data_IF_904715432174
#
_entry.id   IF_904715432174
#
_cell.length_a   1.000
_cell.length_b   1.000
_cell.length_c   1.000
_cell.angle_alpha   90.00
_cell.angle_beta   90.00
_cell.angle_gamma   90.00
#
_symmetry.space_group_name_H-M   'P 1'
#
loop_
_entity.id
_entity.type
_entity.pdbx_description
1 polymer ?
#
# COMPACT_ATOMS: atom_id res chain seq x y z
N UNK A 1 19.32 -17.21 -10.09
CA UNK A 1 18.90 -16.43 -8.90
C UNK A 1 18.83 -15.21 -8.30
N UNK A 2 19.65 -13.83 -9.51
CA UNK A 2 19.28 -12.52 -9.31
C UNK A 2 17.56 -12.23 -9.44
N UNK A 3 17.29 -13.20 -11.02
CA UNK A 3 15.60 -12.65 -11.36
C UNK A 3 14.33 -12.98 -10.77
N UNK A 4 14.65 -14.20 -9.92
CA UNK A 4 13.47 -14.66 -8.70
C UNK A 4 13.36 -13.81 -7.90
N UNK A 5 14.71 -13.49 -7.33
CA UNK A 5 14.53 -12.63 -5.80
C UNK A 5 14.24 -11.30 -6.56
N UNK A 6 14.37 -10.53 -7.74
CA UNK A 6 13.44 -8.78 -8.05
C UNK A 6 12.25 -9.49 -8.16
N UNK A 7 11.59 -10.42 -8.51
CA UNK A 7 10.32 -10.99 -8.77
C UNK A 7 9.34 -11.14 -7.32
N UNK A 8 10.30 -11.91 -6.36
CA UNK A 8 9.90 -11.99 -5.31
C UNK A 8 9.59 -10.67 -4.79
N UNK A 9 10.74 -9.86 -4.20
CA UNK A 9 10.34 -8.50 -3.92
C UNK A 9 9.54 -7.81 -4.48
N UNK A 10 9.33 -7.50 -5.74
CA UNK A 10 8.27 -6.65 -6.80
C UNK A 10 7.13 -7.69 -5.88
N UNK A 11 6.82 -8.82 -6.06
CA UNK A 11 4.92 -9.32 -5.49
C UNK A 11 4.92 -8.87 -3.79
N UNK A 12 6.40 -8.78 -3.27
CA UNK A 12 6.43 -8.92 -1.71
C UNK A 12 5.90 -7.04 -1.60
N UNK A 13 6.65 -6.13 -2.30
CA UNK A 13 6.14 -4.96 -2.44
C UNK A 13 4.25 -4.52 -2.91
N UNK A 14 4.24 -4.92 -4.18
CA UNK A 14 2.68 -5.40 -4.11
C UNK A 14 1.71 -5.88 -3.52
N UNK A 15 1.90 -6.72 -2.81
CA UNK A 15 1.24 -7.33 -1.78
C UNK A 15 0.86 -6.20 -0.42
N UNK A 16 1.98 -5.51 0.31
CA UNK A 16 1.98 -4.41 1.10
C UNK A 16 1.81 -3.62 1.16
N UNK A 17 1.52 -2.95 -0.40
CA UNK A 17 0.81 -1.91 -0.88
C UNK A 17 -0.23 -2.10 -1.09
N UNK A 18 -0.87 -2.79 -1.95
CA UNK A 18 -2.27 -2.87 -2.34
C UNK A 18 -3.09 -3.95 -1.58
N UNK A 19 -2.59 -5.11 -0.93
CA UNK A 19 -3.57 -6.23 -0.59
C UNK A 19 -3.56 -5.66 1.11
N UNK A 20 -4.32 -4.39 1.19
CA UNK A 20 -4.14 -4.27 3.22
C UNK A 20 -5.15 -4.17 3.78
N UNK A 21 -5.55 -4.48 4.74
CA UNK A 21 -6.42 -4.56 5.59
C UNK A 21 -7.73 -3.21 5.24
N UNK A 22 -7.15 -1.85 4.49
CA UNK A 22 -8.17 -0.85 4.18
C UNK A 22 -8.55 -1.07 3.01
N UNK A 23 -8.28 -1.76 2.05
CA UNK A 23 -8.97 -2.32 1.05
C UNK A 23 -9.98 -3.21 1.02
N UNK A 24 -9.30 -4.39 1.96
CA UNK A 24 -10.28 -5.40 2.14
C UNK A 24 -11.88 -4.71 2.85
N UNK A 25 -11.22 -3.97 3.83
CA UNK A 25 -12.54 -3.84 4.71
C UNK A 25 -13.59 -2.58 3.68
N UNK A 26 -13.03 -1.66 2.42
CA UNK A 26 -13.52 -0.32 2.07
C UNK A 26 -14.35 -1.55 0.87
N UNK A 27 -13.48 -2.50 0.17
CA UNK A 27 -14.08 -3.17 -1.05
C UNK A 27 -15.29 -4.09 -0.66
N UNK A 28 -15.03 -4.70 1.02
CA UNK A 28 -16.42 -5.88 1.64
C UNK A 28 -17.78 -5.01 2.04
N UNK A 29 -17.27 -3.60 2.66
CA UNK A 29 -18.48 -2.58 2.57
C UNK A 29 -19.08 -1.94 1.38
N UNK A 30 -18.19 -1.61 0.79
CA UNK A 30 -19.34 -1.40 -0.95
C UNK A 30 -19.64 -2.71 -1.76
N UNK A 31 -19.32 -3.60 -1.73
CA UNK A 31 -19.70 -4.70 -2.01
C UNK A 31 -21.10 -5.22 -1.75
N UNK A 32 -21.39 -5.25 -0.06
CA UNK A 32 -22.33 -5.33 0.22
C UNK A 32 -23.46 -4.67 0.53
N UNK A 33 -23.12 -3.20 0.15
CA UNK A 33 -24.15 -2.12 -0.30
C UNK A 33 -24.40 -2.43 -1.44
N UNK A 34 -23.68 -2.04 -2.62
CA UNK A 34 -24.01 -1.86 -4.26
C UNK A 34 -24.12 -3.52 -5.04
N UNK A 35 -23.60 -4.45 -3.93
CA UNK A 35 -23.32 -5.72 -4.90
C UNK A 35 -22.33 -5.59 -5.62
N UNK A 36 -22.41 -6.39 -6.90
CA UNK A 36 -21.62 -6.25 -7.88
C UNK A 36 -21.12 -4.73 -9.12
N UNK A 37 -22.08 -3.73 -8.30
CA UNK A 37 -22.60 -2.86 -9.48
C UNK A 37 -21.19 -1.81 -10.07
N UNK A 38 -19.92 -2.19 -8.45
CA UNK A 38 -19.22 -1.12 -8.44
C UNK A 38 -17.76 -2.26 -8.72
N UNK A 39 -17.63 -2.86 -9.10
CA UNK A 39 -16.45 -3.69 -9.66
C UNK A 39 -16.15 -3.14 -10.91
N UNK A 40 -16.04 -2.33 -11.48
CA UNK A 40 -15.57 -2.16 -12.20
C UNK A 40 -14.61 -1.10 -12.28
N UNK A 41 -14.97 -0.26 -11.24
CA UNK A 41 -14.00 0.79 -10.58
C UNK A 41 -12.47 0.29 -10.20
N UNK A 42 -12.64 -0.80 -9.33
CA UNK A 42 -11.30 -1.77 -9.17
C UNK A 42 -10.78 -2.08 -10.18
N UNK A 43 -11.30 -2.40 -11.40
CA UNK A 43 -10.62 -3.24 -12.91
C UNK A 43 -9.85 -1.61 -13.24
N UNK A 44 -10.74 -0.40 -13.15
CA UNK A 44 -10.29 0.68 -13.74
C UNK A 44 -8.82 1.07 -12.90
N UNK A 45 -8.66 1.06 -11.22
CA UNK A 45 -7.80 1.44 -10.17
C UNK A 45 -6.72 0.05 -10.63
N UNK A 46 -6.55 -1.15 -10.94
CA UNK A 46 -5.61 -1.97 -10.63
C UNK A 46 -4.54 -1.62 -12.68
N UNK A 47 -5.52 -1.37 -13.53
CA UNK A 47 -5.06 -0.72 -14.84
C UNK A 47 -3.83 0.63 -14.19
N UNK A 48 -4.74 1.70 -13.55
CA UNK A 48 -4.01 2.85 -12.86
C UNK A 48 -2.95 2.83 -12.21
N UNK A 49 -2.95 2.20 -11.43
CA UNK A 49 -1.60 1.54 -10.42
C UNK A 49 -0.92 0.41 -11.44
N UNK A 50 -1.32 -0.18 -12.41
CA UNK A 50 -0.33 -0.77 -13.21
C UNK A 50 0.84 0.04 -13.92
N UNK A 51 -0.34 1.04 -14.45
CA UNK A 51 0.70 1.95 -15.15
C UNK A 51 1.85 2.71 -14.39
N UNK A 52 1.52 3.34 -13.06
CA UNK A 52 1.68 3.85 -12.44
C UNK A 52 3.35 3.31 -11.59
N UNK A 53 2.66 1.70 -11.51
CA UNK A 53 4.48 0.99 -11.24
C UNK A 53 4.97 0.86 -12.04
N UNK A 54 4.61 0.69 -13.16
CA UNK A 54 5.78 0.30 -14.44
C UNK A 54 6.33 1.47 -14.73
N UNK A 55 5.72 2.77 -14.76
CA UNK A 55 6.93 4.38 -14.94
C UNK A 55 7.44 4.16 -13.75
N UNK A 56 7.22 4.13 -11.94
CA UNK A 56 8.03 3.99 -11.15
C UNK A 56 9.01 3.43 -11.61
N UNK A 57 8.85 1.90 -12.07
CA UNK A 57 10.00 0.59 -11.72
C UNK A 57 11.25 0.87 -13.15
N UNK A 58 10.65 1.80 -14.23
CA UNK A 58 11.43 1.93 -15.30
C UNK A 58 12.17 3.28 -14.80
N UNK A 59 11.47 4.21 -13.85
CA UNK A 59 12.64 5.53 -13.47
C UNK A 59 13.81 4.85 -12.31
N UNK A 60 12.83 4.03 -11.98
CA UNK A 60 14.54 3.20 -10.37
C UNK A 60 15.49 2.09 -11.37
N UNK A 61 15.00 1.50 -12.69
CA UNK A 61 15.77 1.16 -13.21
C UNK A 61 16.79 1.36 -14.14
N UNK A 62 16.21 2.68 -14.48
CA UNK A 62 17.34 3.24 -15.49
C UNK A 62 17.86 4.31 -14.83
N UNK A 63 17.34 4.80 -13.81
CA UNK A 63 18.56 5.99 -12.69
C UNK A 63 19.27 5.26 -11.77
N UNK A 64 19.40 3.97 -11.55
CA UNK A 64 20.06 3.44 -10.28
C UNK A 64 19.50 3.99 -9.13
N UNK A 65 18.48 4.48 -8.92
CA UNK A 65 18.89 5.22 -7.54
C UNK A 65 16.96 4.87 -7.34
N UNK A 66 16.98 5.64 -5.89
CA UNK A 66 15.62 5.40 -5.65
C UNK A 66 14.85 6.75 -6.51
N UNK A 67 13.44 6.78 -6.58
CA UNK A 67 13.05 8.17 -7.10
C UNK A 67 12.59 9.16 -6.19
N UNK A 68 13.20 8.64 -4.76
CA UNK A 68 13.13 10.17 -3.85
C UNK A 68 14.17 10.87 -3.95
N UNK A 69 15.58 10.39 -4.54
CA UNK A 69 16.54 11.39 -4.97
C UNK A 69 16.78 11.92 -5.70
N UNK A 70 16.14 10.81 -6.74
CA UNK A 70 15.52 12.41 -8.43
C UNK A 70 14.95 13.53 -7.82
N UNK A 71 13.73 13.18 -7.07
CA UNK A 71 13.16 14.44 -6.39
C UNK A 71 13.82 15.40 -6.08
N UNK A 72 14.63 15.05 -4.63
CA UNK A 72 15.52 15.48 -3.88
C UNK A 72 16.37 16.82 -5.06
N UNK A 73 16.88 15.69 -6.10
CA UNK A 73 17.66 16.63 -6.68
C UNK A 73 17.41 17.50 -8.01
N UNK A 74 16.24 17.15 -8.87
CA UNK A 74 15.65 18.19 -9.64
C UNK A 74 14.24 19.10 -8.95
N UNK A 75 14.04 18.63 -7.84
CA UNK A 75 12.83 19.46 -7.09
C UNK A 75 13.09 20.62 -6.13
N UNK A 76 14.32 20.03 -5.58
CA UNK A 76 14.97 21.04 -4.40
C UNK A 76 14.64 20.69 -3.21
N UNK A 77 15.03 20.86 -2.18
CA UNK A 77 14.88 20.12 -0.84
C UNK A 77 13.33 20.40 -0.59
N UNK A 78 13.03 21.57 -0.52
CA UNK A 78 11.89 21.99 0.12
C UNK A 78 10.66 21.12 -0.82
N UNK A 79 10.71 20.31 -1.47
CA UNK A 79 9.56 19.40 -2.23
C UNK A 79 10.00 18.35 -2.21
N UNK A 80 11.23 17.72 -1.62
CA UNK A 80 11.53 16.60 -1.14
C UNK A 80 10.86 16.26 -0.08
N UNK A 81 11.40 17.06 1.34
CA UNK A 81 10.96 17.24 2.29
C UNK A 81 9.08 17.13 2.34
N UNK A 82 8.24 17.49 1.46
CA UNK A 82 7.01 17.86 1.51
C UNK A 82 6.51 16.15 0.79
N UNK A 83 7.47 15.40 0.14
CA UNK A 83 7.21 14.22 -0.33
C UNK A 83 7.59 13.29 0.61
N UNK A 84 8.33 13.40 1.52
CA UNK A 84 9.18 12.77 2.23
C UNK A 84 7.72 12.27 3.96
N UNK A 85 7.48 13.66 4.23
CA UNK A 85 6.37 13.72 5.47
C UNK A 85 5.37 12.81 4.83
N UNK A 86 4.77 13.57 3.24
CA UNK A 86 3.63 12.88 2.67
C UNK A 86 3.46 11.31 2.92
N UNK A 87 4.86 11.01 2.30
CA UNK A 87 5.06 9.51 2.41
C UNK A 87 5.41 8.82 3.44
N UNK A 88 5.58 9.67 4.31
CA UNK A 88 5.74 8.89 5.97
C UNK A 88 4.44 8.94 6.54
N UNK A 89 3.61 9.41 6.20
CA UNK A 89 2.69 9.68 7.18
C UNK A 89 1.61 8.63 6.68
N UNK A 90 1.20 8.33 5.10
CA UNK A 90 0.83 7.16 4.57
C UNK A 90 1.44 6.02 4.88
N UNK A 91 2.45 5.94 4.97
CA UNK A 91 2.96 4.31 6.02
C UNK A 91 2.75 4.67 7.44
N UNK A 92 2.33 5.87 8.21
CA UNK A 92 2.07 5.52 9.76
C UNK A 92 0.52 4.80 9.14
N UNK A 93 -0.14 5.68 8.67
CA UNK A 93 -2.02 4.80 8.36
C UNK A 93 -1.55 3.86 8.08
N UNK A 94 -0.86 3.24 6.96
CA UNK A 94 -0.92 1.71 6.83
C UNK A 94 -1.08 0.99 7.68
N UNK A 95 0.60 1.56 8.09
CA UNK A 95 0.76 0.75 9.08
C UNK A 95 -0.23 0.25 10.62
N UNK A 96 -1.10 1.66 10.80
CA UNK A 96 -1.95 2.08 12.43
C UNK A 96 -3.04 0.82 11.59
N UNK A 97 -3.43 0.71 9.94
CA UNK A 97 -4.77 0.12 9.71
C UNK A 97 -4.07 -1.52 9.85
N UNK A 98 -3.10 -1.66 8.97
CA UNK A 98 -2.47 -3.42 9.34
C UNK A 98 -2.30 -3.98 11.07
N UNK A 99 -1.93 -2.98 11.91
CA UNK A 99 -2.11 -3.70 13.11
C UNK A 99 -3.51 -3.95 13.81
N UNK A 100 -4.27 -2.77 13.02
CA UNK A 100 -5.85 -2.78 13.68
C UNK A 100 -6.58 -3.84 13.10
N UNK A 101 -6.12 -4.48 11.58
CA UNK A 101 -6.35 -5.45 10.81
C UNK A 101 -5.63 -7.04 11.77
N UNK A 102 -4.74 -6.89 12.09
CA UNK A 102 -4.46 -8.40 12.96
C UNK A 102 -5.13 -8.47 14.31
N UNK A 103 -5.18 -6.98 15.36
CA UNK A 103 -6.09 -7.18 16.05
C UNK A 103 -7.41 -7.92 15.90
N UNK A 104 -8.00 -7.55 15.15
CA UNK A 104 -9.30 -7.90 14.36
C UNK A 104 -9.49 -9.73 13.63
N UNK A 105 -8.72 -9.53 13.23
CA UNK A 105 -8.56 -11.01 12.99
C UNK A 105 -8.02 -12.27 14.27
N UNK A 106 -7.40 -11.36 15.18
CA UNK A 106 -7.00 -12.37 16.60
C UNK A 106 -8.44 -12.29 17.34
N UNK A 107 -9.16 -11.42 17.38
CA UNK A 107 -10.38 -11.68 18.00
C UNK A 107 -11.85 -12.46 17.16
N UNK A 108 -11.44 -12.19 15.66
CA UNK A 108 -12.51 -12.82 15.31
C UNK A 108 -12.09 -14.85 15.65
N UNK A 109 -10.99 -14.75 15.07
CA UNK A 109 -10.22 -16.40 15.56
C UNK A 109 -10.50 -17.16 16.99
N UNK A 110 -9.99 -16.16 18.04
CA UNK A 110 -10.30 -16.31 19.53
C UNK A 110 -11.13 -15.89 19.79
N UNK A 111 -12.27 -15.41 19.79
CA UNK A 111 -13.14 -14.67 20.08
C UNK A 111 -13.18 -13.83 21.72
N UNK A 112 -11.80 -13.55 21.75
CA UNK A 112 -11.08 -12.08 22.88
C UNK A 112 -10.97 -10.96 21.99
N UNK A 113 -11.58 -10.01 22.82
CA UNK A 113 -11.67 -9.13 22.21
C UNK A 113 -10.13 -8.48 22.25
N UNK A 114 -10.02 -7.54 20.99
CA UNK A 114 -9.01 -6.47 20.64
C UNK A 114 -7.85 -5.72 21.64
N UNK A 115 -9.26 -5.40 22.64
CA UNK A 115 -9.04 -4.75 23.67
C UNK A 115 -7.65 -5.11 24.64
N UNK A 116 -7.44 -6.21 24.79
CA UNK A 116 -6.52 -6.75 25.49
C UNK A 116 -5.31 -6.98 24.69
N UNK A 117 -5.65 -6.61 23.36
CA UNK A 117 -3.56 -6.89 22.84
C UNK A 117 -3.38 -5.46 22.24
N UNK A 118 -4.05 -5.08 21.85
CA UNK A 118 -3.74 -2.84 21.65
C UNK A 118 -4.47 -2.51 22.40
N UNK A 119 -2.80 -1.79 23.27
CA UNK A 119 -3.30 -0.81 23.90
C UNK A 119 -3.78 1.01 23.69
N UNK A 120 -4.60 1.16 24.33
CA UNK A 120 -5.55 2.10 23.98
C UNK A 120 -4.64 3.79 23.64
#
# INVERSE_FOLDING_TARGET
>A
MKRVLAVTLGILTAIGGFVDIGDLVASSLVGARFGFALVWVLLLGVVGICVYAEMAGRVAAVSGRPTFDIVRERLGPRVAFANLTGSFLVTLLTLAAELAGVGLALELLSSVSYLLWIPA
#
